data_IF_500377940786
#
_entry.id   IF_500377940786
#
_cell.length_a   1.000
_cell.length_b   1.000
_cell.length_c   1.000
_cell.angle_alpha   90.00
_cell.angle_beta   90.00
_cell.angle_gamma   90.00
#
_symmetry.space_group_name_H-M   'P 1'
#
loop_
_entity.id
_entity.type
_entity.pdbx_description
1 polymer ?
#
# COMPACT_ATOMS: atom_id res chain seq x y z
N UNK A 1 -5.74 0.78 -18.78
CA UNK A 1 -4.82 0.47 -17.84
C UNK A 1 -4.20 0.88 -16.28
N UNK A 2 -5.38 1.61 -15.61
CA UNK A 2 -5.13 2.27 -14.60
C UNK A 2 -5.75 1.55 -13.50
N UNK A 3 -4.73 0.89 -12.10
CA UNK A 3 -4.64 -0.18 -10.94
C UNK A 3 -3.68 -1.17 -11.33
N UNK A 4 -2.44 -0.54 -11.77
CA UNK A 4 -0.78 -1.40 -11.22
C UNK A 4 -0.33 -0.42 -10.42
N UNK A 5 0.27 1.02 -10.91
CA UNK A 5 1.27 1.38 -10.44
C UNK A 5 1.19 1.65 -9.08
N UNK A 6 0.94 1.86 -8.01
CA UNK A 6 0.48 1.55 -6.30
C UNK A 6 1.68 0.80 -5.87
N UNK A 7 1.04 -0.93 -6.42
CA UNK A 7 2.15 -2.00 -5.41
C UNK A 7 3.82 -1.55 -6.21
N UNK A 8 3.56 -1.58 -7.27
CA UNK A 8 5.30 -1.10 -8.20
C UNK A 8 6.00 -0.19 -7.25
N UNK A 9 5.18 1.17 -7.07
CA UNK A 9 6.03 2.48 -6.31
C UNK A 9 6.08 2.05 -5.27
N UNK A 10 5.39 1.65 -4.76
CA UNK A 10 5.23 1.27 -2.96
C UNK A 10 6.57 -0.11 -2.79
N UNK A 11 7.02 -0.99 -3.61
CA UNK A 11 8.01 -1.77 -3.22
C UNK A 11 9.42 -0.86 -3.93
N UNK A 12 9.34 -0.22 -5.13
CA UNK A 12 10.69 0.59 -5.13
C UNK A 12 10.92 1.93 -3.87
N UNK A 13 9.49 2.45 -3.16
CA UNK A 13 9.82 3.24 -2.16
C UNK A 13 10.51 2.05 -0.87
N UNK A 14 9.81 1.01 -0.46
CA UNK A 14 10.35 -0.33 0.34
C UNK A 14 12.21 -0.18 0.14
N UNK A 15 12.44 -0.71 -1.42
CA UNK A 15 13.97 -0.74 -1.38
C UNK A 15 14.49 0.39 -1.24
N UNK A 16 14.27 1.45 -1.79
CA UNK A 16 15.28 2.90 -1.33
C UNK A 16 15.20 3.32 0.03
N UNK A 17 14.19 2.56 1.02
CA UNK A 17 14.33 2.87 2.37
C UNK A 17 14.83 2.03 3.76
N UNK A 18 14.96 0.89 2.47
CA UNK A 18 14.89 -0.40 3.60
C UNK A 18 13.82 -0.67 4.60
N UNK A 19 12.91 -0.51 4.23
CA UNK A 19 11.90 -0.85 5.14
C UNK A 19 11.76 0.26 6.40
N UNK A 20 12.61 1.12 6.72
CA UNK A 20 12.46 1.49 8.05
C UNK A 20 11.88 2.84 7.62
N UNK A 21 11.21 3.26 6.58
CA UNK A 21 10.05 4.52 6.80
C UNK A 21 8.89 3.78 7.66
N UNK A 22 8.29 2.33 6.64
CA UNK A 22 6.85 1.80 6.78
C UNK A 22 7.20 1.24 8.31
N UNK A 23 8.37 0.99 8.78
CA UNK A 23 8.00 0.56 10.16
C UNK A 23 7.54 1.88 11.15
N UNK A 24 7.26 3.16 10.70
CA UNK A 24 6.74 4.02 11.42
C UNK A 24 5.17 4.16 11.13
N UNK A 25 4.92 3.42 10.16
CA UNK A 25 3.60 3.67 9.81
C UNK A 25 2.84 1.96 10.46
N UNK A 26 2.60 1.65 11.17
CA UNK A 26 2.27 0.04 11.54
C UNK A 26 0.69 0.16 10.95
N UNK A 27 0.04 0.78 10.92
CA UNK A 27 -1.47 0.97 10.34
C UNK A 27 -1.59 0.20 9.27
N UNK A 28 -0.79 0.16 8.38
CA UNK A 28 -0.73 -0.69 7.28
C UNK A 28 -0.23 -1.62 7.04
N UNK A 29 -0.60 -3.15 6.64
CA UNK A 29 -0.24 -4.16 6.57
C UNK A 29 0.60 -3.93 5.46
N UNK A 30 1.74 -3.89 5.30
CA UNK A 30 2.85 -3.14 3.63
C UNK A 30 2.91 -4.35 2.80
N UNK A 31 3.17 -5.51 3.44
CA UNK A 31 3.25 -6.46 2.72
C UNK A 31 2.07 -6.78 2.30
N UNK A 32 0.75 -7.07 2.51
CA UNK A 32 -0.36 -7.15 2.24
C UNK A 32 -0.36 -6.14 0.91
N UNK A 33 -0.67 -4.78 1.36
CA UNK A 33 -0.61 -4.06 0.13
C UNK A 33 0.49 -3.73 -0.76
N UNK A 34 1.56 -4.36 -0.73
CA UNK A 34 3.17 -4.49 -1.77
C UNK A 34 1.91 -5.70 -2.41
N UNK A 35 1.80 -6.90 -2.03
CA UNK A 35 0.83 -8.31 -2.73
C UNK A 35 -0.46 -7.80 -3.31
N UNK A 36 -0.57 -7.13 -3.46
CA UNK A 36 -2.29 -6.83 -3.40
C UNK A 36 -2.21 -6.89 -5.02
N UNK A 37 -1.22 -6.24 -5.34
CA UNK A 37 -0.88 -6.42 -7.33
C UNK A 37 -1.03 -7.80 -7.73
N UNK A 38 -0.11 -8.40 -7.11
CA UNK A 38 0.32 -10.34 -7.53
C UNK A 38 -1.22 -10.70 -7.60
N UNK A 39 -1.98 -10.84 -6.31
CA UNK A 39 -3.00 -11.72 -5.73
C UNK A 39 -4.14 -10.77 -7.25
N UNK A 40 -4.00 -9.88 -7.08
CA UNK A 40 -5.55 -9.26 -8.09
C UNK A 40 -4.91 -9.52 -9.43
N UNK A 41 -4.17 -9.40 -10.27
CA UNK A 41 -3.19 -9.87 -11.47
C UNK A 41 -3.49 -11.03 -11.87
N UNK A 42 -2.96 -12.11 -10.74
CA UNK A 42 -2.77 -13.68 -11.29
C UNK A 42 -4.00 -14.30 -10.38
N UNK A 43 -4.46 -14.28 -9.34
CA UNK A 43 -5.25 -14.78 -8.78
C UNK A 43 -6.83 -14.31 -9.32
N UNK A 44 -7.15 -13.75 -9.63
CA UNK A 44 -8.58 -13.18 -10.30
C UNK A 44 -9.87 -13.99 -10.39
N UNK A 45 -9.36 -15.06 -10.63
CA UNK A 45 -10.50 -16.05 -10.82
C UNK A 45 -10.35 -17.37 -9.57
N UNK A 46 -9.77 -16.66 -8.39
CA UNK A 46 -10.09 -17.70 -7.09
C UNK A 46 -10.10 -16.74 -5.77
N UNK A 47 -9.66 -15.27 -6.41
CA UNK A 47 -9.83 -14.45 -4.84
C UNK A 47 -11.43 -14.43 -4.67
N UNK A 48 -11.73 -14.40 -3.45
CA UNK A 48 -13.05 -14.39 -2.80
C UNK A 48 -13.34 -12.43 -2.85
N UNK A 49 -14.90 -12.55 -3.62
CA UNK A 49 -15.18 -11.70 -3.78
C UNK A 49 -15.53 -10.50 -2.51
N UNK A 50 -15.69 -11.47 -1.77
CA UNK A 50 -16.25 -10.80 -0.62
C UNK A 50 -14.59 -9.98 0.49
N UNK A 51 -13.55 -10.75 0.14
CA UNK A 51 -12.32 -10.38 0.81
C UNK A 51 -11.63 -9.39 0.02
N UNK A 52 -12.38 -9.38 -1.55
CA UNK A 52 -11.75 -7.88 -2.68
C UNK A 52 -12.80 -6.61 -1.68
N UNK A 53 -13.73 -6.75 -1.66
CA UNK A 53 -14.64 -5.57 -1.06
C UNK A 53 -14.12 -5.40 0.03
N UNK A 54 -13.93 -6.14 1.13
CA UNK A 54 -13.01 -5.52 2.24
C UNK A 54 -11.87 -4.90 2.55
N UNK A 55 -11.33 -5.37 1.44
CA UNK A 55 -10.07 -4.63 1.29
C UNK A 55 -10.36 -3.40 0.23
N UNK A 56 -10.99 -3.90 -0.47
CA UNK A 56 -11.43 -1.93 -0.94
C UNK A 56 -11.98 -0.95 -0.26
N UNK A 57 -13.18 -1.01 1.10
CA UNK A 57 -13.41 -0.57 1.57
C UNK A 57 -12.82 -0.16 3.17
N UNK A 58 -11.76 -1.21 3.45
CA UNK A 58 -11.15 -1.15 4.78
C UNK A 58 -9.71 -1.24 4.65
N UNK A 59 -8.99 -1.45 3.70
CA UNK A 59 -7.58 -1.25 3.54
C UNK A 59 -7.36 0.03 2.55
N UNK A 60 -7.45 -0.06 1.38
CA UNK A 60 -7.27 1.20 0.34
C UNK A 60 -7.27 2.61 1.22
N UNK A 61 -8.83 2.74 2.35
CA UNK A 61 -8.72 4.31 2.43
C UNK A 61 -7.60 4.02 3.72
N UNK A 62 -7.21 3.79 4.60
CA UNK A 62 -6.44 3.44 5.49
C UNK A 62 -4.42 3.52 5.06
N UNK A 63 -4.51 2.79 3.84
CA UNK A 63 -3.57 3.27 2.80
C UNK A 63 -3.33 4.60 2.61
N UNK A 64 -4.14 5.12 1.74
CA UNK A 64 -4.28 6.24 1.19
C UNK A 64 -3.94 7.43 2.26
N UNK A 65 -4.71 7.37 3.65
CA UNK A 65 -4.60 8.61 4.37
C UNK A 65 -2.95 8.08 4.95
N UNK A 66 -2.30 6.85 5.16
CA UNK A 66 -1.41 6.88 5.96
C UNK A 66 0.13 7.64 4.89
N UNK A 67 -0.31 7.41 3.63
CA UNK A 67 0.77 7.56 2.40
C UNK A 67 0.37 9.40 2.26
N UNK A 68 -1.15 9.94 3.02
CA UNK A 68 -0.39 11.21 2.59
C UNK A 68 0.32 11.93 3.96
N UNK A 69 -0.58 11.50 5.59
CA UNK A 69 0.46 11.22 6.36
C UNK A 69 2.20 11.43 6.35
N UNK A 70 2.46 9.82 5.27
CA UNK A 70 4.04 10.00 5.20
C UNK A 70 4.53 11.45 4.37
N UNK A 71 3.39 11.68 3.24
CA UNK A 71 4.27 13.53 2.80
C UNK A 71 3.84 14.58 3.35
N UNK A 72 2.95 14.82 4.65
CA UNK A 72 3.07 15.60 5.74
C UNK A 72 4.60 15.47 6.35
N UNK A 73 4.45 14.45 6.95
CA UNK A 73 5.84 14.40 8.05
C UNK A 73 7.08 14.59 7.31
N UNK A 74 7.41 14.17 5.99
CA UNK A 74 8.60 14.58 4.83
C UNK A 74 8.77 16.28 4.93
N UNK A 75 7.84 16.73 4.56
CA UNK A 75 7.48 18.25 4.51
C UNK A 75 7.77 19.25 5.70
N UNK A 76 7.73 18.58 6.58
CA UNK A 76 7.77 18.85 7.87
C UNK A 76 9.17 19.23 8.15
N UNK A 77 9.65 17.97 7.91
CA UNK A 77 10.87 17.36 8.55
C UNK A 77 11.85 18.08 8.10
N UNK A 78 11.81 19.10 6.79
CA UNK A 78 12.57 19.47 6.37
C UNK A 78 12.65 21.71 6.60
N UNK A 79 11.98 21.90 7.77
CA UNK A 79 11.75 23.29 8.78
C UNK A 79 12.76 22.80 9.59
#
# INVERSE_FOLDING_TARGET
MVRIAAGEESKKIDLIIEGQLFAQYPQVEWRGAIGLRDVLAHGYFQTDPQQLYNVCRDNIPVLIGTLQQMINDLENTST
#
